data_IF_622879917620
#
_entry.id   IF_622879917620
#
_cell.length_a   1.000
_cell.length_b   1.000
_cell.length_c   1.000
_cell.angle_alpha   90.00
_cell.angle_beta   90.00
_cell.angle_gamma   90.00
#
_symmetry.space_group_name_H-M   'P 1'
#
loop_
_entity.id
_entity.type
_entity.pdbx_description
1 polymer ?
#
# COMPACT_ATOMS: atom_id res chain seq x y z
N UNK A 1 -14.43 -10.12 -20.97
CA UNK A 1 -14.36 -10.03 -19.84
C UNK A 1 -15.20 -9.58 -19.31
N UNK A 2 -15.73 -10.09 -18.03
CA UNK A 2 -16.52 -9.72 -17.60
C UNK A 2 -16.35 -8.23 -17.13
N UNK A 3 -17.30 -7.20 -16.24
CA UNK A 3 -17.25 -6.13 -15.73
C UNK A 3 -16.40 -6.33 -14.38
N UNK A 4 -15.72 -6.92 -13.78
CA UNK A 4 -15.27 -7.14 -12.90
C UNK A 4 -13.85 -7.20 -13.17
N UNK A 5 -13.09 -6.39 -13.93
CA UNK A 5 -11.71 -5.95 -13.83
C UNK A 5 -10.96 -5.37 -13.30
N UNK A 6 -11.11 -5.38 -11.77
CA UNK A 6 -10.38 -4.90 -11.06
C UNK A 6 -9.59 -6.22 -10.32
N UNK A 7 -8.03 -5.43 -10.15
CA UNK A 7 -6.93 -6.49 -9.70
C UNK A 7 -6.20 -6.09 -8.42
N UNK A 8 -6.34 -6.76 -7.62
CA UNK A 8 -5.89 -5.85 -6.31
C UNK A 8 -4.40 -6.55 -5.73
N UNK A 9 -3.66 -5.96 -5.46
CA UNK A 9 -2.29 -6.67 -5.50
C UNK A 9 -1.96 -5.83 -3.86
N UNK A 10 -0.97 -6.49 -3.40
CA UNK A 10 -0.89 -6.14 -1.84
C UNK A 10 1.24 -6.63 -1.61
N UNK A 11 1.60 -5.12 -1.65
CA UNK A 11 3.09 -5.13 -1.14
C UNK A 11 3.99 -4.57 -2.97
N UNK A 12 4.66 -4.56 -2.84
CA UNK A 12 5.92 -4.51 -4.23
C UNK A 12 5.63 -5.12 -5.33
N UNK A 13 5.35 -4.04 -6.10
CA UNK A 13 4.85 -4.55 -7.47
C UNK A 13 6.23 -3.82 -8.29
N UNK A 14 6.78 -4.73 -9.33
CA UNK A 14 7.97 -4.99 -10.10
C UNK A 14 7.20 -4.00 -11.13
N UNK A 15 7.75 -3.06 -12.16
CA UNK A 15 7.03 -2.20 -13.41
C UNK A 15 6.05 -3.20 -13.98
N UNK A 16 5.00 -3.18 -13.98
CA UNK A 16 3.94 -3.65 -15.11
C UNK A 16 3.42 -3.11 -16.25
N UNK A 17 3.80 -4.24 -17.26
CA UNK A 17 3.52 -3.90 -18.36
C UNK A 17 2.11 -2.85 -19.03
N UNK A 18 2.53 -1.61 -19.85
CA UNK A 18 1.82 -1.12 -20.03
C UNK A 18 0.33 -1.40 -21.03
N UNK A 19 0.81 -2.72 -21.25
CA UNK A 19 -0.76 -3.32 -21.95
C UNK A 19 -1.85 -3.75 -20.67
N UNK A 20 -1.31 -4.16 -19.58
CA UNK A 20 -1.79 -4.43 -18.62
C UNK A 20 -2.77 -3.96 -17.92
N UNK A 21 -2.12 -2.54 -17.58
CA UNK A 21 -2.43 -1.36 -16.82
C UNK A 21 -3.45 -0.34 -17.85
N UNK A 22 -3.18 -0.82 -19.40
CA UNK A 22 -4.31 0.27 -19.91
C UNK A 22 -5.63 -0.92 -20.12
N UNK A 23 -5.38 -1.99 -19.49
CA UNK A 23 -6.97 -2.79 -20.00
C UNK A 23 -7.52 -3.52 -18.74
N UNK A 24 -6.77 -3.27 -17.56
CA UNK A 24 -7.69 -3.75 -16.18
C UNK A 24 -7.16 -2.26 -14.88
N UNK A 25 -8.29 -2.36 -14.42
CA UNK A 25 -7.92 -1.48 -13.13
C UNK A 25 -6.98 -2.45 -12.39
N UNK A 26 -5.79 -1.47 -11.63
CA UNK A 26 -5.28 -2.30 -10.67
C UNK A 26 -5.24 -1.07 -9.60
N UNK A 27 -4.78 -1.96 -8.44
CA UNK A 27 -5.05 -1.34 -7.41
C UNK A 27 -3.92 -1.75 -6.48
N UNK A 28 -2.92 -1.47 -5.58
CA UNK A 28 -2.15 -1.96 -4.38
C UNK A 28 -2.45 -1.54 -3.35
N UNK A 29 -2.17 -2.26 -2.43
CA UNK A 29 -1.37 -1.67 -1.16
C UNK A 29 -0.03 -1.78 -0.94
N UNK A 30 0.50 -0.57 -0.50
CA UNK A 30 1.73 -0.09 -0.17
C UNK A 30 2.12 -0.42 1.08
N UNK A 31 3.21 -0.91 1.70
CA UNK A 31 3.08 -0.29 3.16
C UNK A 31 3.71 0.89 3.30
N UNK A 32 3.48 2.00 3.13
CA UNK A 32 3.49 3.50 3.73
C UNK A 32 2.68 4.60 3.75
N UNK A 33 2.64 5.56 4.15
CA UNK A 33 1.74 6.89 3.79
C UNK A 33 2.15 7.40 3.02
N UNK A 34 1.63 7.22 1.86
CA UNK A 34 2.33 7.78 -0.08
C UNK A 34 1.80 9.18 0.68
N UNK A 35 2.33 9.88 -0.30
CA UNK A 35 3.51 9.49 -1.22
C UNK A 35 4.98 9.46 -0.12
N UNK A 36 4.89 9.41 0.77
CA UNK A 36 6.45 9.25 1.98
C UNK A 36 6.88 7.70 1.83
N UNK A 37 8.34 7.37 1.49
CA UNK A 37 8.31 6.05 1.26
C UNK A 37 7.94 5.04 0.02
N UNK A 38 8.54 5.79 -0.55
CA UNK A 38 7.71 4.95 -2.61
C UNK A 38 8.93 4.08 -2.76
N UNK A 39 8.62 2.38 -3.07
CA UNK A 39 9.75 1.54 -2.80
C UNK A 39 9.58 0.83 -2.14
N UNK A 40 11.17 0.16 -1.90
CA UNK A 40 11.22 -1.01 -0.70
C UNK A 40 11.79 -0.59 0.17
N UNK A 41 11.87 -1.18 1.83
CA UNK A 41 12.18 -1.11 2.61
C UNK A 41 11.56 -0.02 3.63
N UNK A 42 10.35 -0.44 3.60
CA UNK A 42 9.88 1.01 3.91
C UNK A 42 9.85 1.13 5.64
N UNK A 43 9.29 0.16 6.30
CA UNK A 43 9.72 0.44 7.66
C UNK A 43 11.01 0.54 8.31
N UNK A 44 12.07 0.07 7.54
CA UNK A 44 13.70 0.63 7.63
C UNK A 44 13.72 2.26 7.45
N UNK A 45 13.25 2.74 6.46
CA UNK A 45 13.63 3.73 6.39
C UNK A 45 12.44 4.70 7.24
N UNK A 46 11.77 4.13 7.73
CA UNK A 46 10.61 5.00 8.75
C UNK A 46 11.29 5.22 10.03
N UNK A 47 11.92 4.01 10.89
CA UNK A 47 12.90 4.06 11.59
C UNK A 47 13.74 4.86 11.65
N UNK A 48 15.03 4.87 10.85
CA UNK A 48 16.03 5.35 10.31
C UNK A 48 15.70 7.36 10.38
N UNK A 49 13.92 7.67 9.78
CA UNK A 49 13.62 8.96 9.51
C UNK A 49 13.01 9.37 10.81
N UNK A 50 13.18 8.36 11.74
CA UNK A 50 12.27 8.21 13.21
C UNK A 50 10.80 8.92 12.87
N UNK A 51 9.94 8.26 12.09
CA UNK A 51 8.81 8.89 11.64
C UNK A 51 7.80 8.58 13.43
N UNK A 52 7.00 9.17 13.28
CA UNK A 52 5.84 9.29 14.53
C UNK A 52 5.27 8.29 14.21
N UNK A 53 4.88 7.90 12.73
CA UNK A 53 3.01 6.87 12.52
C UNK A 53 3.70 6.16 11.17
N UNK A 54 3.21 4.89 11.25
CA UNK A 54 3.56 4.38 9.93
C UNK A 54 1.56 3.67 9.62
N UNK A 55 1.73 3.49 8.29
CA UNK A 55 0.44 2.84 7.91
C UNK A 55 0.69 1.80 6.26
N UNK A 56 -0.72 2.16 5.94
CA UNK A 56 -0.42 1.59 4.40
C UNK A 56 -1.14 2.59 3.28
N UNK A 57 -1.37 2.31 2.38
CA UNK A 57 -1.75 3.29 1.30
C UNK A 57 -2.26 2.24 0.31
N UNK A 58 -3.79 2.45 -0.15
CA UNK A 58 -4.43 1.91 -1.27
C UNK A 58 -4.42 2.62 -2.53
N UNK A 59 -3.81 2.23 -3.52
CA UNK A 59 -3.67 3.32 -4.84
C UNK A 59 -3.60 2.74 -5.93
N UNK A 60 -3.88 2.98 -7.25
CA UNK A 60 -4.24 2.74 -8.30
C UNK A 60 -2.91 2.93 -8.92
N UNK A 61 -2.50 1.81 -9.85
CA UNK A 61 -1.30 1.42 -9.93
C UNK A 61 -0.99 1.58 -11.66
N UNK A 62 -0.12 2.77 -11.90
CA UNK A 62 0.13 3.40 -13.39
C UNK A 62 1.93 2.66 -13.51
N UNK A 63 1.85 3.65 -15.20
CA UNK A 63 3.27 3.23 -15.38
C UNK A 63 4.48 3.98 -14.31
N UNK A 64 3.74 4.08 -13.62
CA UNK A 64 4.86 4.92 -12.66
C UNK A 64 5.11 4.40 -10.97
N UNK A 65 5.81 3.76 -10.24
CA UNK A 65 5.80 3.31 -9.20
C UNK A 65 5.53 3.96 -7.83
N UNK A 66 4.29 3.32 -7.56
CA UNK A 66 4.11 3.67 -6.22
C UNK A 66 3.79 5.10 -6.57
N UNK A 67 3.20 5.81 -7.82
CA UNK A 67 2.53 7.15 -7.78
C UNK A 67 1.09 7.74 -8.40
N UNK A 68 0.66 6.44 -8.44
CA UNK A 68 -1.19 6.68 -9.08
C UNK A 68 -1.85 7.41 -7.65
N UNK A 69 -3.09 7.37 -7.68
CA UNK A 69 -4.28 8.47 -7.15
C UNK A 69 -4.40 7.31 -6.03
N UNK A 70 -3.96 7.82 -4.41
CA UNK A 70 -4.14 7.13 -3.60
C UNK A 70 -5.75 7.53 -3.10
N UNK A 71 -6.89 5.94 -3.18
CA UNK A 71 -7.63 5.85 -2.76
C UNK A 71 -8.10 5.72 -0.92
N UNK A 72 -7.07 5.25 -0.20
CA UNK A 72 -7.27 4.79 0.79
C UNK A 72 -6.33 4.68 1.95
N UNK A 73 -5.96 5.27 2.82
CA UNK A 73 -4.67 5.25 3.77
C UNK A 73 -5.25 4.97 5.42
N UNK A 74 -4.62 3.80 5.82
CA UNK A 74 -4.76 3.76 7.63
C UNK A 74 -3.09 3.81 8.15
N UNK A 75 -3.46 4.47 9.11
CA UNK A 75 -2.21 5.37 10.25
C UNK A 75 -1.95 4.55 11.46
N UNK A 76 -1.41 4.30 11.92
CA UNK A 76 -1.09 4.28 13.30
C UNK A 76 -0.13 4.77 14.33
N UNK A 77 0.16 5.05 15.34
CA UNK A 77 1.24 5.75 15.90
C UNK A 77 2.57 4.59 16.19
N UNK A 78 3.71 4.53 15.58
CA UNK A 78 4.66 3.83 16.37
C UNK A 78 5.13 3.72 17.43
N UNK A 79 5.19 2.37 17.94
CA UNK A 79 5.53 2.40 19.34
C UNK A 79 7.30 1.13 19.36
N UNK A 80 7.42 1.00 18.53
CA UNK A 80 8.78 0.23 18.19
C UNK A 80 9.63 0.77 17.68
N UNK A 81 11.18 0.66 17.99
CA UNK A 81 12.45 1.11 17.36
C UNK A 81 12.75 -0.18 16.65
N UNK A 82 11.90 -1.38 16.70
CA UNK A 82 12.64 -2.44 15.62
C UNK A 82 11.99 -2.90 14.89
N UNK A 83 12.44 -3.36 13.91
CA UNK A 83 12.47 -3.24 12.42
C UNK A 83 11.29 -4.14 12.41
N UNK A 84 11.90 -5.58 12.76
CA UNK A 84 11.05 -6.66 12.43
C UNK A 84 9.40 -6.72 13.67
N UNK A 85 9.74 -5.63 14.44
CA UNK A 85 8.53 -5.62 15.42
C UNK A 85 7.59 -4.71 14.85
N UNK A 86 8.09 -3.82 14.01
CA UNK A 86 7.26 -2.78 12.98
C UNK A 86 6.54 -3.58 12.11
N UNK A 87 7.30 -4.22 11.46
CA UNK A 87 7.05 -5.00 10.02
C UNK A 87 5.34 -5.72 10.38
N UNK A 88 5.49 -6.35 11.89
CA UNK A 88 4.66 -7.61 12.21
C UNK A 88 3.16 -6.42 12.61
N UNK A 89 3.53 -5.05 13.46
CA UNK A 89 2.38 -4.59 13.44
C UNK A 89 2.01 -3.86 12.60
N UNK A 90 2.49 -3.74 11.28
CA UNK A 90 1.86 -3.53 10.16
C UNK A 90 1.20 -4.15 9.63
N UNK A 91 1.44 -6.32 9.22
CA UNK A 91 0.26 -6.80 8.86
C UNK A 91 -0.90 -7.38 9.69
N UNK A 92 -0.87 -6.69 11.27
CA UNK A 92 -1.52 -6.92 12.24
C UNK A 92 -2.75 -5.57 11.65
N UNK A 93 -2.16 -4.60 11.38
CA UNK A 93 -3.03 -3.32 10.78
C UNK A 93 -3.88 -3.42 9.33
N UNK A 94 -3.17 -4.42 8.83
CA UNK A 94 -3.79 -4.62 7.07
C UNK A 94 -4.61 -5.85 7.53
N UNK A 95 -4.55 -6.53 8.09
CA UNK A 95 -5.33 -7.65 8.37
C UNK A 95 -6.81 -6.96 8.84
N UNK A 96 -6.57 -6.16 10.30
CA UNK A 96 -8.11 -5.52 10.98
C UNK A 96 -8.58 -5.21 9.83
N UNK A 97 -7.71 -3.50 8.91
CA UNK A 97 -8.63 -2.89 8.22
C UNK A 97 -8.71 -3.04 6.93
N UNK A 98 -7.58 -3.71 6.42
CA UNK A 98 -7.90 -4.12 4.56
C UNK A 98 -9.07 -4.09 3.86
N UNK A 99 -9.93 -5.66 4.98
CA UNK A 99 -10.77 -6.14 4.22
C UNK A 99 -11.99 -4.80 4.39
N UNK A 100 -12.54 -3.88 5.20
CA UNK A 100 -13.43 -2.87 5.25
C UNK A 100 -12.80 -1.73 4.37
N UNK A 101 -11.70 -1.45 4.21
CA UNK A 101 -11.19 -0.45 3.18
C UNK A 101 -12.12 -0.61 1.89
N UNK A 102 -11.37 -2.12 0.93
CA UNK A 102 -12.37 -2.68 0.49
C UNK A 102 -13.50 -2.61 -0.23
N UNK A 103 -14.07 -3.20 0.63
CA UNK A 103 -15.40 -2.98 0.61
C UNK A 103 -16.52 -1.59 -0.06
N UNK A 104 -15.64 -0.87 1.02
CA UNK A 104 -16.00 0.94 0.83
C UNK A 104 -15.15 1.34 -0.86
N UNK A 105 -14.29 0.83 -1.56
CA UNK A 105 -13.83 1.18 -2.76
C UNK A 105 -14.87 0.53 -3.45
N UNK A 106 -15.21 -0.85 -3.33
CA UNK A 106 -16.18 -1.46 -4.13
C UNK A 106 -17.99 -0.92 -4.19
N UNK A 107 -18.10 -0.46 -3.38
CA UNK A 107 -19.64 0.23 -3.44
C UNK A 107 -19.79 1.36 -3.89
#
# INVERSE_FOLDING_TARGET
MGDCDLVFSVGYLKKINSEIIENYEIINLHPSLLPKYKGLMTHKRMLINKEAKYGYSIHKVTKYLDDGKILSQNKKDISTINEARLSSNHKRLEHQRVYRDLVKLLN
#
